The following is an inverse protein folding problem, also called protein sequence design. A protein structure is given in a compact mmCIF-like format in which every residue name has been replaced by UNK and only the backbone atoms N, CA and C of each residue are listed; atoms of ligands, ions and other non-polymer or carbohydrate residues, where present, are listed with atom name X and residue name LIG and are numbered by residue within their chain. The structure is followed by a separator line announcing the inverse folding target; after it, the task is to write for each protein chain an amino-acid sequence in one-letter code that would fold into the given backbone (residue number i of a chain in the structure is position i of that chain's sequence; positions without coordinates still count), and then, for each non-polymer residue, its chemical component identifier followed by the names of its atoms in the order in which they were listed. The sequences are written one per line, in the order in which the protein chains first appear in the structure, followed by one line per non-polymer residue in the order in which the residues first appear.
data_IF_296707909219
#
_entry.id   IF_296707909219
#
_cell.length_a   1.000
_cell.length_b   1.000
_cell.length_c   1.000
_cell.angle_alpha   90.00
_cell.angle_beta   90.00
_cell.angle_gamma   90.00
#
_symmetry.space_group_name_H-M   'P 1'
#
loop_
_entity.id
_entity.type
_entity.pdbx_description
1 polymer ?
#
# COMPACT_ATOMS: atom_id res chain seq x y z
N UNK A 1 34.49 6.93 7.99
CA UNK A 1 33.60 7.97 8.79
C UNK A 1 31.71 8.08 7.82
N UNK A 2 31.72 6.53 6.68
CA UNK A 2 30.77 7.02 6.30
C UNK A 2 29.35 6.09 6.57
N UNK A 3 29.55 4.87 7.23
CA UNK A 3 29.06 3.79 7.56
C UNK A 3 27.70 4.00 8.63
N UNK A 4 28.04 5.32 9.49
CA UNK A 4 26.93 5.58 11.03
C UNK A 4 25.50 6.23 10.09
N UNK A 5 26.23 7.18 9.31
CA UNK A 5 25.51 8.75 8.45
C UNK A 5 24.42 7.73 8.02
N UNK A 6 24.92 6.76 6.89
CA UNK A 6 23.67 5.94 6.32
C UNK A 6 22.30 5.08 7.45
N UNK A 7 22.70 4.55 8.17
CA UNK A 7 22.26 4.04 9.14
C UNK A 7 20.88 4.81 9.65
N UNK A 8 21.76 6.18 9.95
CA UNK A 8 20.79 7.01 10.76
C UNK A 8 19.63 8.00 9.68
N UNK A 9 19.99 8.10 8.56
CA UNK A 9 18.87 8.39 7.89
C UNK A 9 18.02 7.12 7.22
N UNK A 10 18.21 5.52 7.48
CA UNK A 10 17.09 5.00 7.45
C UNK A 10 16.22 4.63 8.81
N UNK A 11 16.84 5.48 9.98
CA UNK A 11 16.29 5.23 11.26
C UNK A 11 14.97 6.37 10.82
N UNK A 12 15.31 7.46 10.49
CA UNK A 12 14.27 8.83 10.24
C UNK A 12 14.00 9.22 8.93
N UNK A 13 12.48 8.65 8.39
CA UNK A 13 12.18 8.79 6.43
C UNK A 13 10.46 9.51 7.55
N UNK A 14 10.17 10.02 6.49
CA UNK A 14 9.14 10.59 6.78
C UNK A 14 8.49 10.66 5.08
N UNK A 15 7.59 10.53 5.18
CA UNK A 15 6.72 10.11 3.97
C UNK A 15 5.33 10.76 3.45
N UNK A 16 5.12 11.78 3.12
CA UNK A 16 3.69 12.93 3.29
C UNK A 16 2.59 12.41 1.80
N UNK A 17 1.58 11.16 1.98
CA UNK A 17 1.38 10.86 0.42
C UNK A 17 -0.20 11.45 0.32
N UNK A 18 -0.53 12.02 -0.95
CA UNK A 18 -1.89 12.82 -1.17
C UNK A 18 -2.25 11.65 -2.64
N UNK A 19 -3.44 11.19 -2.08
CA UNK A 19 -3.91 10.35 -3.52
C UNK A 19 -4.59 11.07 -3.90
N UNK A 20 -5.24 11.06 -5.40
CA UNK A 20 -5.99 11.82 -5.93
C UNK A 20 -6.88 10.37 -7.07
N UNK A 21 -7.89 10.83 -7.38
CA UNK A 21 -8.90 10.30 -8.22
C UNK A 21 -8.92 10.83 -9.55
N UNK A 22 -8.65 10.32 -10.43
CA UNK A 22 -8.53 11.29 -11.98
C UNK A 22 -9.45 10.62 -12.93
N UNK A 23 -10.12 9.55 -12.38
CA UNK A 23 -11.36 9.15 -13.21
C UNK A 23 -12.23 10.05 -13.61
N UNK A 24 -12.89 11.33 -13.05
CA UNK A 24 -13.75 11.82 -12.64
C UNK A 24 -13.12 13.10 -13.41
N UNK A 25 -12.99 13.88 -14.77
CA UNK A 25 -12.85 14.94 -15.07
C UNK A 25 -13.33 16.36 -14.84
N UNK A 26 -12.47 16.92 -14.09
CA UNK A 26 -12.77 18.11 -13.44
C UNK A 26 -13.10 18.36 -11.74
N UNK A 27 -12.72 17.23 -11.51
CA UNK A 27 -12.77 17.01 -9.83
C UNK A 27 -11.81 16.21 -9.56
N UNK A 28 -10.38 17.17 -9.63
CA UNK A 28 -9.75 15.72 -9.10
C UNK A 28 -9.12 16.02 -7.49
N UNK A 29 -10.62 15.78 -7.17
CA UNK A 29 -10.73 14.88 -5.83
C UNK A 29 -9.55 14.14 -4.92
N UNK A 30 -9.45 14.57 -3.91
CA UNK A 30 -8.28 14.05 -3.06
C UNK A 30 -9.09 13.47 -1.69
N UNK A 31 -8.58 11.70 -2.23
CA UNK A 31 -9.52 10.79 -1.60
C UNK A 31 -9.16 10.22 -0.57
N UNK A 32 -7.61 10.47 -0.53
CA UNK A 32 -6.76 9.81 0.55
C UNK A 32 -5.56 10.76 0.70
N UNK A 33 -5.50 10.74 2.52
CA UNK A 33 -3.95 11.46 2.78
C UNK A 33 -2.85 10.74 3.98
N UNK A 34 -1.70 10.04 3.60
CA UNK A 34 -1.17 9.42 4.53
C UNK A 34 -0.07 10.20 4.99
N UNK A 35 0.36 10.00 6.08
CA UNK A 35 1.58 10.33 6.68
C UNK A 35 2.52 8.65 7.02
N UNK A 36 3.55 8.51 6.66
CA UNK A 36 4.29 7.62 6.59
C UNK A 36 5.52 7.47 7.21
N UNK A 37 5.74 7.34 8.97
CA UNK A 37 7.01 7.65 9.75
C UNK A 37 7.35 6.31 9.84
N UNK A 38 9.11 6.39 9.42
CA UNK A 38 10.14 5.20 9.98
C UNK A 38 10.89 5.62 11.18
N UNK A 39 10.48 4.61 11.98
CA UNK A 39 11.65 5.28 13.59
C UNK A 39 11.86 3.71 13.97
N UNK A 40 12.90 3.84 14.95
CA UNK A 40 13.82 2.77 15.51
C UNK A 40 13.23 1.07 15.62
N UNK A 41 13.07 1.01 14.20
CA UNK A 41 12.80 -0.01 13.13
C UNK A 41 11.00 -0.57 12.89
N UNK A 42 10.26 0.45 13.42
CA UNK A 42 9.48 0.31 12.90
C UNK A 42 8.54 1.37 11.81
N UNK A 43 7.57 1.49 11.10
CA UNK A 43 7.16 2.00 10.55
C UNK A 43 5.54 2.55 11.02
N UNK A 44 4.82 3.49 11.28
CA UNK A 44 3.95 3.93 11.84
C UNK A 44 3.20 4.61 10.26
N UNK A 45 2.44 4.07 9.69
CA UNK A 45 1.57 4.83 8.23
C UNK A 45 0.14 5.32 8.72
N UNK A 46 -0.15 6.54 9.23
CA UNK A 46 -1.45 6.96 9.46
C UNK A 46 -2.38 7.38 8.36
N UNK A 47 -3.22 7.01 7.92
CA UNK A 47 -4.67 7.64 7.44
C UNK A 47 -5.58 8.66 7.72
N UNK A 48 -5.38 9.85 7.62
CA UNK A 48 -5.95 10.93 7.80
C UNK A 48 -7.93 10.95 7.69
N UNK A 49 -8.29 9.94 6.60
CA UNK A 49 -9.67 10.07 6.22
C UNK A 49 -10.54 8.52 7.05
N UNK A 50 -9.28 8.07 7.64
CA UNK A 50 -9.53 6.76 8.31
C UNK A 50 -9.42 6.91 9.47
N UNK A 51 -8.71 7.72 9.87
CA UNK A 51 -8.27 7.95 11.43
C UNK A 51 -7.69 6.68 12.25
N UNK A 52 -6.84 6.12 10.96
CA UNK A 52 -6.91 4.77 11.08
C UNK A 52 -4.59 4.70 11.33
N UNK A 53 -4.14 4.08 12.27
CA UNK A 53 -2.43 3.78 12.41
C UNK A 53 -2.25 2.57 11.87
N UNK A 54 -1.78 2.02 10.92
CA UNK A 54 -0.80 1.20 10.99
C UNK A 54 0.51 0.83 11.50
N UNK A 55 1.18 0.03 12.49
CA UNK A 55 2.75 0.31 12.89
C UNK A 55 2.79 -1.28 12.43
N UNK A 56 3.72 -0.77 11.30
CA UNK A 56 4.31 -2.43 10.59
C UNK A 56 6.10 -2.62 11.58
N UNK A 57 6.43 -3.79 12.01
CA UNK A 57 7.33 -4.41 12.97
C UNK A 57 8.27 -5.27 12.03
N UNK A 58 9.03 -4.71 11.15
CA UNK A 58 9.38 -6.39 10.41
C UNK A 58 10.20 -7.01 11.09
N UNK A 59 11.12 -6.48 12.43
CA UNK A 59 11.85 -7.64 13.25
C UNK A 59 10.73 -8.03 14.30
N UNK A 60 9.67 -8.39 14.08
CA UNK A 60 8.73 -8.72 14.37
C UNK A 60 7.62 -9.91 13.75
N UNK A 61 7.82 -9.42 12.51
CA UNK A 61 6.96 -10.16 11.55
C UNK A 61 5.50 -9.90 11.30
N UNK A 62 5.06 -8.59 12.29
CA UNK A 62 3.63 -7.76 12.20
C UNK A 62 3.42 -6.95 12.09
N UNK A 63 1.74 -6.63 11.69
CA UNK A 63 1.08 -5.59 11.59
C UNK A 63 0.48 -5.55 13.31
N UNK A 64 0.46 -3.93 13.47
CA UNK A 64 -0.89 -3.67 14.40
C UNK A 64 -1.62 -2.49 14.13
N UNK A 65 -2.95 -2.51 14.28
CA UNK A 65 -3.60 -1.85 13.58
C UNK A 65 -4.12 -1.16 14.63
N UNK A 66 -4.67 -0.08 14.71
CA UNK A 66 -5.25 0.85 15.46
C UNK A 66 -6.05 1.99 14.76
N UNK A 67 -7.45 1.70 15.29
CA UNK A 67 -8.29 2.72 15.20
C UNK A 67 -8.80 4.20 15.92
N UNK A 68 -8.32 4.98 15.93
CA UNK A 68 -8.47 5.99 16.74
C UNK A 68 -10.24 6.10 17.09
N UNK A 69 -10.88 6.01 15.61
CA UNK A 69 -12.50 6.17 15.80
C UNK A 69 -13.15 5.54 17.02
N UNK A 70 -12.77 3.82 16.60
CA UNK A 70 -13.36 3.13 17.52
C UNK A 70 -12.62 2.68 18.70
N UNK A 71 -11.78 3.05 18.83
CA UNK A 71 -10.57 2.69 20.43
C UNK A 71 -10.31 1.34 20.53
N UNK A 72 -9.73 1.17 19.01
CA UNK A 72 -9.96 -0.70 19.28
C UNK A 72 -8.46 -1.15 18.30
N UNK A 73 -7.82 -2.01 18.69
CA UNK A 73 -6.58 -2.40 18.06
C UNK A 73 -6.61 -3.77 17.80
N UNK A 74 -6.39 -4.03 16.39
CA UNK A 74 -6.09 -5.71 16.07
C UNK A 74 -3.87 -5.93 15.66
N UNK A 75 -3.80 -6.75 16.22
CA UNK A 75 -2.36 -7.45 15.88
C UNK A 75 -2.83 -8.75 14.92
N UNK A 76 -1.75 -8.43 13.77
CA UNK A 76 -1.93 -9.10 12.51
C UNK A 76 -0.24 -10.29 12.32
N UNK A 77 -0.07 -11.58 12.24
CA UNK A 77 1.01 -11.71 11.77
C UNK A 77 1.25 -11.74 10.40
N UNK A 78 2.73 -11.46 9.75
CA UNK A 78 2.59 -11.17 8.21
C UNK A 78 2.77 -12.77 7.59
N UNK A 79 2.93 -14.01 8.51
CA UNK A 79 2.25 -15.18 8.02
C UNK A 79 1.00 -15.36 7.67
N UNK A 80 -0.34 -15.04 8.59
CA UNK A 80 -1.51 -14.72 8.54
C UNK A 80 -1.86 -13.93 7.48
N UNK A 81 -1.16 -12.41 7.18
CA UNK A 81 -1.35 -11.95 5.66
C UNK A 81 -1.10 -12.97 4.67
N UNK A 82 0.04 -13.50 4.92
CA UNK A 82 0.11 -14.77 3.52
C UNK A 82 -0.92 -15.35 3.24
N UNK A 83 -1.29 -15.77 4.48
CA UNK A 83 -2.28 -17.54 4.35
C UNK A 83 -3.60 -16.82 3.60
N UNK A 84 -4.09 -15.43 4.12
CA UNK A 84 -5.40 -14.98 3.30
C UNK A 84 -4.89 -14.66 1.64
N UNK A 85 -3.23 -13.91 1.74
CA UNK A 85 -3.24 -14.24 0.05
C UNK A 85 -3.58 -15.30 -0.53
N UNK A 86 -2.87 -16.68 0.02
CA UNK A 86 -3.23 -17.78 -0.40
C UNK A 86 -4.28 -18.23 -0.75
N UNK A 87 -4.77 -18.04 -0.04
CA UNK A 87 -6.74 -18.53 0.17
C UNK A 87 -7.22 -17.60 -1.28
N UNK A 88 -6.92 -16.60 -0.93
CA UNK A 88 -7.36 -15.72 -1.79
C UNK A 88 -7.14 -15.73 -3.32
N UNK A 89 -5.25 -16.41 -3.66
CA UNK A 89 -5.22 -16.75 -4.69
C UNK A 89 -5.76 -18.03 -5.29
N UNK A 90 -5.92 -18.68 -4.54
CA UNK A 90 -6.82 -20.44 -5.17
C UNK A 90 -8.09 -20.27 -5.14
N UNK A 91 -8.92 -19.24 -4.96
CA UNK A 91 -9.77 -19.14 -5.33
C UNK A 91 -10.21 -18.41 -6.62
N UNK A 92 -9.35 -17.43 -7.07
CA UNK A 92 -8.80 -16.99 -7.81
C UNK A 92 -8.89 -17.81 -9.05
N UNK A 93 -7.79 -18.92 -8.89
CA UNK A 93 -7.15 -19.83 -9.83
C UNK A 93 -8.65 -20.75 -10.29
N UNK A 94 -9.33 -21.27 -9.04
CA UNK A 94 -10.77 -22.26 -9.45
C UNK A 94 -11.61 -21.59 -10.04
N UNK A 95 -11.92 -20.18 -10.05
CA UNK A 95 -12.70 -19.46 -10.85
C UNK A 95 -12.08 -19.39 -12.29
N UNK A 96 -10.69 -19.25 -12.77
CA UNK A 96 -10.20 -19.08 -13.47
C UNK A 96 -10.60 -20.67 -14.28
N UNK A 97 -10.03 -21.93 -13.45
CA UNK A 97 -10.12 -23.05 -14.03
C UNK A 97 -12.03 -23.83 -14.22
N UNK A 98 -12.53 -23.03 -13.38
CA UNK A 98 -14.02 -23.38 -13.98
C UNK A 98 -14.58 -22.62 -14.82
N UNK A 99 -14.01 -21.30 -15.53
CA UNK A 99 -14.54 -20.91 -16.78
C UNK A 99 -14.64 -21.49 -18.02
N UNK A 100 -16.00 -22.17 -17.99
CA UNK A 100 -16.67 -22.97 -19.23
C UNK A 100 -16.07 -21.90 -20.75
N UNK A 101 -15.88 -22.42 -21.90
CA UNK A 101 -16.00 -22.02 -22.77
C UNK A 101 -16.84 -21.34 -23.73
N UNK A 102 -18.32 -20.91 -23.17
CA UNK A 102 -19.01 -19.99 -23.05
C UNK A 102 -18.91 -18.52 -22.27
N UNK A 103 -18.01 -17.88 -22.17
CA UNK A 103 -18.07 -17.06 -21.70
C UNK A 103 -18.31 -15.74 -22.41
N UNK A 104 -19.47 -14.54 -21.78
CA UNK A 104 -19.81 -13.58 -22.36
C UNK A 104 -18.54 -12.75 -22.28
N UNK A 105 -18.55 -11.92 -23.75
CA UNK A 105 -17.49 -10.51 -23.56
C UNK A 105 -16.87 -10.04 -22.73
N UNK A 106 -18.02 -9.49 -21.53
CA UNK A 106 -17.52 -9.01 -20.12
C UNK A 106 -17.16 -9.78 -19.23
N UNK A 107 -17.46 -11.34 -19.01
CA UNK A 107 -16.61 -12.07 -17.89
C UNK A 107 -15.20 -12.61 -18.83
N UNK A 108 -15.17 -12.66 -20.12
CA UNK A 108 -14.11 -12.64 -20.77
C UNK A 108 -12.91 -11.73 -20.08
N UNK A 109 -13.07 -10.51 -20.38
CA UNK A 109 -12.50 -9.48 -19.70
C UNK A 109 -12.23 -9.09 -18.14
N UNK A 110 -13.23 -9.35 -17.00
CA UNK A 110 -12.93 -9.94 -15.57
C UNK A 110 -12.05 -11.07 -15.44
N UNK A 111 -12.07 -11.90 -16.36
CA UNK A 111 -11.40 -13.26 -16.21
C UNK A 111 -9.90 -12.61 -16.33
N UNK A 112 -9.91 -12.41 -17.61
CA UNK A 112 -8.19 -11.97 -17.91
C UNK A 112 -7.94 -10.77 -17.26
N UNK A 113 -8.50 -10.00 -16.24
CA UNK A 113 -7.80 -9.34 -15.23
C UNK A 113 -7.33 -9.87 -14.03
N UNK A 114 -8.16 -10.64 -13.45
CA UNK A 114 -8.04 -11.69 -12.69
C UNK A 114 -6.54 -12.76 -12.51
N UNK A 115 -6.74 -13.07 -13.75
CA UNK A 115 -5.66 -13.78 -14.55
C UNK A 115 -4.19 -13.48 -13.98
N UNK A 116 -4.59 -11.76 -14.62
CA UNK A 116 -3.25 -10.68 -14.61
C UNK A 116 -2.59 -10.13 -13.75
N UNK A 117 -3.62 -10.42 -12.51
CA UNK A 117 -3.65 -9.86 -11.11
C UNK A 117 -2.38 -10.88 -10.39
N UNK A 118 -2.68 -11.94 -10.63
CA UNK A 118 -1.83 -13.47 -9.93
C UNK A 118 -0.74 -13.18 -10.93
N UNK A 119 -0.26 -13.13 -12.02
CA UNK A 119 1.12 -12.80 -12.98
C UNK A 119 1.03 -11.79 -13.37
N UNK A 120 1.27 -10.70 -13.29
CA UNK A 120 1.44 -9.31 -13.97
C UNK A 120 2.41 -9.44 -14.52
N UNK A 121 2.28 -10.44 -16.16
CA UNK A 121 3.31 -9.45 -17.05
C UNK A 121 3.05 -8.45 -17.88
N UNK A 122 4.38 -6.87 -17.59
CA UNK A 122 4.25 -5.91 -17.88
C UNK A 122 5.40 -5.78 -18.74
N UNK A 123 5.03 -4.73 -19.94
CA UNK A 123 6.09 -4.32 -20.75
C UNK A 123 6.83 -3.39 -20.22
N UNK A 124 7.76 -2.97 -20.00
CA UNK A 124 8.70 -2.22 -19.18
C UNK A 124 9.36 -1.04 -19.66
N UNK A 125 9.67 -0.01 -19.26
CA UNK A 125 10.31 1.05 -20.00
C UNK A 125 10.77 2.33 -19.09
N UNK A 126 12.05 2.70 -19.05
CA UNK A 126 12.15 3.70 -18.27
C UNK A 126 13.05 4.31 -19.00
N UNK A 127 12.88 5.83 -19.36
CA UNK A 127 13.88 7.39 -19.15
C UNK A 127 14.57 7.52 -18.23
N UNK A 128 15.95 7.15 -18.95
CA UNK A 128 16.94 7.90 -17.39
C UNK A 128 17.32 9.48 -17.29
N UNK A 129 16.39 10.48 -18.16
CA UNK A 129 16.97 11.76 -18.51
C UNK A 129 15.84 12.48 -17.68
N UNK A 130 14.75 11.54 -17.80
CA UNK A 130 13.33 12.14 -16.64
C UNK A 130 13.43 11.40 -15.15
N UNK A 131 13.57 10.15 -15.21
CA UNK A 131 13.51 9.13 -14.15
C UNK A 131 12.37 8.50 -14.10
N UNK A 132 11.45 8.74 -15.36
CA UNK A 132 10.20 8.23 -15.82
C UNK A 132 10.06 7.15 -15.83
N UNK A 133 9.55 5.77 -15.45
CA UNK A 133 9.03 4.60 -15.37
C UNK A 133 7.91 4.19 -15.72
N UNK A 134 7.63 3.73 -16.91
CA UNK A 134 6.38 2.73 -17.43
C UNK A 134 6.46 1.54 -17.21
N UNK A 135 5.38 1.08 -16.74
CA UNK A 135 4.76 -0.73 -16.70
C UNK A 135 3.51 -0.63 -17.25
N UNK A 136 3.59 -1.29 -18.88
CA UNK A 136 2.21 -1.42 -19.27
C UNK A 136 1.47 -2.41 -19.81
N UNK A 137 0.36 -2.79 -19.62
CA UNK A 137 -0.14 -3.89 -20.19
C UNK A 137 -1.73 -3.08 -20.55
N UNK A 138 -2.51 -3.80 -21.57
CA UNK A 138 -3.71 -3.61 -22.23
C UNK A 138 -4.88 -3.03 -20.96
N UNK A 139 -4.74 -3.95 -20.01
CA UNK A 139 -5.60 -2.74 -18.74
C UNK A 139 -4.85 -2.34 -17.42
N UNK A 140 -3.91 -2.55 -17.70
CA UNK A 140 -3.43 -2.24 -16.51
C UNK A 140 -1.63 -1.21 -16.85
N UNK A 141 -1.97 0.11 -15.89
CA UNK A 141 -0.48 0.95 -16.48
C UNK A 141 -0.18 1.57 -15.09
N UNK A 142 1.07 1.71 -14.83
CA UNK A 142 1.64 2.25 -14.30
C UNK A 142 2.33 3.48 -14.71
N UNK A 143 2.71 4.45 -13.89
CA UNK A 143 3.63 5.65 -14.50
C UNK A 143 4.15 6.27 -13.37
N UNK A 144 5.40 6.28 -13.29
CA UNK A 144 5.97 6.56 -12.18
C UNK A 144 7.60 7.97 -12.43
N UNK A 145 7.39 8.92 -11.47
CA UNK A 145 8.13 9.73 -11.26
C UNK A 145 9.13 9.40 -10.20
N UNK A 146 10.67 9.04 -10.42
CA UNK A 146 11.38 8.60 -9.67
C UNK A 146 12.38 9.87 -8.47
N UNK A 147 12.73 9.19 -8.04
CA UNK A 147 14.08 10.37 -7.45
C UNK A 147 14.82 9.41 -6.67
N UNK A 148 16.39 9.37 -6.76
CA UNK A 148 17.37 9.10 -6.77
C UNK A 148 16.98 9.06 -4.64
N UNK A 149 17.38 8.16 -4.05
CA UNK A 149 17.19 8.34 -2.48
C UNK A 149 18.70 8.62 -1.87
N UNK A 150 18.92 9.27 -0.91
CA UNK A 150 19.96 9.95 0.26
C UNK A 150 21.31 8.40 0.20
N UNK A 151 20.57 7.07 0.25
CA UNK A 151 21.12 5.80 -0.02
C UNK A 151 20.76 4.78 -0.35
N UNK A 152 20.79 3.30 -0.87
CA UNK A 152 20.39 2.22 -1.07
C UNK A 152 19.82 1.84 0.15
N UNK A 153 19.86 1.80 1.65
CA UNK A 153 18.88 1.33 2.47
C UNK A 153 18.16 1.97 2.75
N UNK A 154 18.03 3.29 2.48
CA UNK A 154 16.61 3.55 2.30
C UNK A 154 15.63 4.26 1.37
N UNK A 155 16.04 3.42 0.29
CA UNK A 155 15.02 3.24 -0.59
C UNK A 155 14.54 1.46 -0.01
N UNK A 156 15.87 0.32 -0.05
CA UNK A 156 14.83 -0.72 0.89
C UNK A 156 14.19 -0.87 1.92
N UNK A 157 14.47 0.07 2.53
CA UNK A 157 13.47 0.42 3.58
C UNK A 157 11.55 0.72 3.85
N UNK A 158 11.77 1.84 2.74
CA UNK A 158 10.85 1.79 2.16
C UNK A 158 9.94 1.22 0.85
N UNK A 159 11.01 0.06 0.51
CA UNK A 159 9.68 -0.65 -1.04
C UNK A 159 9.87 -1.42 -0.19
N UNK A 160 10.51 -2.37 0.69
CA UNK A 160 9.79 -3.16 1.89
C UNK A 160 8.39 -3.05 2.59
N UNK A 161 8.62 -1.86 3.38
CA UNK A 161 7.69 -1.41 3.75
C UNK A 161 5.99 -1.50 2.64
N UNK A 162 6.63 -0.53 1.45
CA UNK A 162 5.83 -0.86 0.75
C UNK A 162 4.90 -2.34 0.38
N UNK A 163 6.29 -3.17 -0.01
CA UNK A 163 5.38 -4.63 -0.52
C UNK A 163 4.19 -5.16 0.72
N UNK A 164 4.92 -5.03 2.11
CA UNK A 164 4.51 -5.29 3.21
C UNK A 164 3.26 -5.16 3.45
N UNK A 165 2.80 -3.51 2.88
CA UNK A 165 1.56 -2.64 3.10
C UNK A 165 0.56 -3.24 1.79
N UNK A 166 1.16 -3.55 0.55
CA UNK A 166 0.19 -3.76 -0.69
C UNK A 166 0.09 -4.78 -0.17
N UNK A 167 0.15 -6.33 0.64
CA UNK A 167 -0.01 -7.81 1.18
C UNK A 167 -1.27 -7.15 1.43
N UNK A 168 -0.95 -6.59 3.39
CA UNK A 168 -2.33 -6.26 4.00
C UNK A 168 -3.08 -5.48 3.77
N UNK A 169 -2.73 -4.82 2.35
CA UNK A 169 -4.03 -3.69 2.38
C UNK A 169 -5.12 -4.72 1.22
N UNK A 170 -4.11 -5.60 0.24
CA UNK A 170 -5.40 -6.08 -0.28
C UNK A 170 -5.97 -7.43 0.34
N UNK A 171 -5.69 -7.66 1.36
CA UNK A 171 -6.72 -8.41 2.83
C UNK A 171 -7.36 -7.47 3.61
N UNK A 172 -6.85 -6.61 4.09
CA UNK A 172 -7.75 -5.55 4.48
C UNK A 172 -8.86 -4.75 4.28
N UNK A 173 -9.09 -4.48 2.82
CA UNK A 173 -10.15 -3.53 2.18
C UNK A 173 -10.38 -4.84 1.21
N UNK A 174 -11.89 -4.54 1.26
CA UNK A 174 -12.51 -5.51 0.06
C UNK A 174 -12.62 -4.85 -1.00
N UNK A 175 -12.44 -5.64 -2.12
CA UNK A 175 -12.54 -5.21 -3.87
C UNK A 175 -10.88 -4.36 -4.13
N UNK A 176 -9.76 -4.68 -3.03
CA UNK A 176 -8.46 -4.39 -2.96
C UNK A 176 -8.31 -5.21 -4.36
N UNK A 177 -7.35 -4.51 -4.88
CA UNK A 177 -6.88 -5.52 -5.98
C UNK A 177 -5.88 -5.84 -5.18
N UNK A 178 -5.18 -7.11 -5.93
CA UNK A 178 -4.08 -8.61 -5.33
C UNK A 178 -2.87 -7.89 -5.21
N UNK A 179 -1.87 -8.27 -4.43
CA UNK A 179 -1.05 -7.61 -4.32
C UNK A 179 0.56 -7.26 -5.61
N UNK A 180 0.41 -8.77 -6.08
CA UNK A 180 1.53 -8.74 -7.05
C UNK A 180 1.35 -7.57 -7.99
N UNK A 181 0.47 -6.82 -8.67
CA UNK A 181 0.88 -5.82 -9.60
C UNK A 181 1.57 -4.98 -9.27
N UNK A 182 1.17 -4.26 -7.94
CA UNK A 182 2.43 -3.49 -6.40
C UNK A 182 3.62 -4.09 -6.60
N UNK A 183 3.48 -4.83 -6.33
CA UNK A 183 4.58 -5.98 -5.79
C UNK A 183 5.65 -5.63 -7.13
N UNK A 184 5.18 -6.08 -8.23
CA UNK A 184 5.85 -6.32 -9.63
C UNK A 184 6.85 -4.48 -9.93
N UNK A 185 5.69 -3.16 -9.76
CA UNK A 185 6.37 -2.06 -9.86
C UNK A 185 7.61 -1.70 -8.84
N UNK A 186 7.42 -1.78 -7.45
CA UNK A 186 8.26 -2.42 -6.32
C UNK A 186 9.75 -2.68 -6.73
N UNK A 187 9.66 -3.86 -7.56
CA UNK A 187 10.54 -4.64 -8.32
C UNK A 187 11.45 -3.74 -8.87
N UNK A 188 10.74 -3.16 -10.13
CA UNK A 188 11.39 -2.17 -11.37
C UNK A 188 11.97 -0.90 -10.49
N UNK A 189 11.26 -0.20 -9.47
CA UNK A 189 11.93 0.37 -8.66
C UNK A 189 12.85 0.52 -7.74
N UNK A 190 13.12 -0.97 -7.32
CA UNK A 190 13.90 -1.59 -6.23
C UNK A 190 15.60 -1.95 -7.59
N UNK A 191 15.15 -2.62 -8.46
CA UNK A 191 15.96 -2.13 -9.56
C UNK A 191 17.06 -1.52 -10.44
N UNK A 192 16.14 -0.53 -10.19
CA UNK A 192 16.77 1.21 -10.31
C UNK A 192 16.99 1.98 -9.40
N UNK A 193 17.00 1.98 -7.99
CA UNK A 193 17.41 2.37 -6.97
C UNK A 193 16.69 3.42 -7.10
N UNK A 194 15.73 3.71 -7.02
CA UNK A 194 14.56 4.92 -7.20
C UNK A 194 13.11 4.50 -6.15
N UNK A 195 13.01 6.19 -5.57
CA UNK A 195 11.82 6.23 -4.57
C UNK A 195 11.03 6.51 -5.64
N UNK A 196 9.82 6.60 -5.37
CA UNK A 196 8.42 6.91 -6.05
C UNK A 196 8.47 8.73 -5.33
N UNK A 197 8.26 9.72 -6.41
CA UNK A 197 7.98 11.00 -6.10
C UNK A 197 6.48 11.02 -6.24
N UNK A 198 5.82 10.28 -7.89
CA UNK A 198 4.51 10.43 -8.02
C UNK A 198 4.44 8.87 -8.61
N UNK A 199 3.20 8.12 -8.63
CA UNK A 199 2.46 7.14 -9.02
C UNK A 199 1.37 7.13 -9.82
N UNK A 200 0.91 6.97 -10.24
CA UNK A 200 -0.06 7.07 -11.62
C UNK A 200 -1.21 5.44 -11.91
N UNK A 201 -1.93 5.22 -11.12
CA UNK A 201 -2.30 3.53 -11.92
C UNK A 201 -3.79 4.16 -12.72
N UNK A 202 -4.09 3.25 -13.93
CA UNK A 202 -4.88 3.27 -14.44
C UNK A 202 -5.45 1.47 -14.73
N UNK A 203 -6.25 1.54 -14.05
CA UNK A 203 -6.99 0.12 -14.47
C UNK A 203 -8.13 -0.02 -15.25
N UNK A 204 -8.71 -0.71 -16.21
CA UNK A 204 -9.79 -0.87 -16.84
C UNK A 204 -10.24 -2.02 -16.02
N UNK A 205 -10.90 -2.07 -14.88
CA UNK A 205 -11.99 -2.72 -14.27
C UNK A 205 -13.05 -2.33 -14.83
N UNK A 206 -14.57 -3.28 -13.77
CA UNK A 206 -15.82 -2.64 -14.40
C UNK A 206 -16.29 -1.28 -13.81
N UNK A 207 -15.43 -0.87 -13.12
CA UNK A 207 -15.66 0.43 -12.93
C UNK A 207 -13.85 0.68 -12.58
N UNK A 208 -13.94 1.92 -14.36
CA UNK A 208 -11.98 2.50 -14.16
C UNK A 208 -11.56 3.05 -13.17
N UNK A 209 -10.24 2.46 -12.92
CA UNK A 209 -9.50 3.15 -11.35
C UNK A 209 -8.59 3.84 -12.53
N UNK A 210 -8.74 4.98 -11.78
CA UNK A 210 -7.81 6.04 -12.11
C UNK A 210 -6.85 7.18 -11.19
N UNK A 211 -6.16 6.52 -10.31
CA UNK A 211 -5.41 6.93 -9.13
C UNK A 211 -4.13 7.67 -9.32
N UNK A 212 -4.06 8.64 -8.91
CA UNK A 212 -2.20 9.43 -8.70
C UNK A 212 -2.04 9.62 -7.06
N UNK A 213 -0.79 8.82 -6.53
CA UNK A 213 -0.46 8.98 -5.69
C UNK A 213 1.11 9.93 -6.07
N UNK A 214 1.33 11.50 -4.66
CA UNK A 214 2.51 11.90 -4.53
C UNK A 214 3.23 12.19 -3.51
N UNK A 215 3.81 12.01 -3.55
CA UNK A 215 5.07 11.64 -2.11
C UNK A 215 5.72 12.97 -1.60
N UNK A 216 5.91 13.54 -0.83
CA UNK A 216 6.85 14.02 -0.10
C UNK A 216 7.99 13.19 0.57
N UNK A 217 8.98 13.89 0.45
CA UNK A 217 10.14 12.74 1.41
C UNK A 217 10.56 14.16 1.66
N UNK A 218 10.86 13.60 3.08
CA UNK A 218 11.86 14.38 4.11
C UNK A 218 12.53 13.43 4.92
N UNK A 219 14.20 13.80 4.64
CA UNK A 219 14.96 12.98 5.85
C UNK A 219 15.08 13.21 7.52
N UNK A 220 14.69 13.60 8.00
CA UNK A 220 14.43 14.46 9.54
C UNK A 220 12.94 14.28 9.77
N UNK A 221 12.34 14.06 11.06
CA UNK A 221 11.41 14.38 11.75
C UNK A 221 11.63 16.04 12.27
N UNK A 222 10.28 16.29 12.29
CA UNK A 222 9.37 17.29 13.30
C UNK A 222 9.67 17.22 14.27
N UNK A 223 9.17 18.27 15.44
CA UNK A 223 8.87 18.13 16.83
C UNK A 223 7.11 17.39 16.98
N UNK A 224 6.42 17.65 15.79
CA UNK A 224 5.36 17.54 15.81
C UNK A 224 5.20 15.56 15.58
N UNK A 225 6.18 15.30 14.56
CA UNK A 225 6.09 13.85 14.22
C UNK A 225 6.67 13.03 15.51
N UNK A 226 7.28 13.47 16.35
CA UNK A 226 8.22 12.62 17.84
C UNK A 226 6.65 12.37 18.68
N UNK A 227 5.79 13.53 18.52
CA UNK A 227 4.93 13.79 19.18
C UNK A 227 3.35 12.83 18.82
N UNK A 228 3.38 12.92 17.43
CA UNK A 228 2.59 11.25 16.78
C UNK A 228 2.82 10.38 16.76
N UNK A 229 4.08 9.82 17.07
CA UNK A 229 4.72 8.74 17.81
C UNK A 229 4.29 8.18 19.09
N UNK A 230 4.84 8.97 20.21
CA UNK A 230 4.43 8.99 21.35
C UNK A 230 2.94 8.63 21.39
N UNK A 231 2.45 9.50 21.27
CA UNK A 231 0.62 9.20 20.77
C UNK A 231 0.14 8.36 20.66
N UNK A 232 0.74 7.60 19.27
CA UNK A 232 0.74 5.99 18.95
C UNK A 232 0.42 5.23 20.14
N UNK A 233 2.02 5.10 20.52
CA UNK A 233 2.39 4.56 21.57
C UNK A 233 2.02 4.27 22.95
N UNK A 234 1.62 5.55 22.98
CA UNK A 234 0.23 5.55 24.30
C UNK A 234 -0.90 4.94 24.39
N UNK A 235 -1.25 5.34 22.88
CA UNK A 235 -2.62 4.60 22.74
C UNK A 235 -2.39 3.43 22.64
N UNK A 236 -1.69 2.54 21.78
CA UNK A 236 -1.53 1.22 21.94
C UNK A 236 -1.19 0.61 23.26
N UNK A 237 -0.69 1.49 23.66
CA UNK A 237 -0.22 0.57 25.35
C UNK A 237 -1.61 0.86 26.64
N UNK A 238 -2.49 1.77 26.16
CA UNK A 238 -3.82 1.66 26.85
C UNK A 238 -4.45 0.43 26.99
N UNK A 239 -4.27 0.24 28.46
CA UNK A 239 -5.28 -1.25 28.53
C UNK A 239 -7.13 -0.39 28.38
N UNK A 240 -7.44 0.51 27.84
CA UNK A 240 -8.94 1.16 27.53
C UNK A 240 -9.06 0.64 26.15
N UNK A 241 -7.77 0.28 25.21
CA UNK A 241 -8.06 0.15 23.98
C UNK A 241 -8.59 -0.98 23.31
N UNK A 242 -9.46 -1.56 23.04
CA UNK A 242 -10.40 -2.71 23.02
C UNK A 242 -9.15 -3.72 21.57
N UNK A 243 -8.78 -4.62 22.67
CA UNK A 243 -8.17 -5.34 21.54
C UNK A 243 -9.04 -6.22 20.67
N UNK A 244 -9.31 -6.44 19.50
CA UNK A 244 -9.94 -7.28 18.20
C UNK A 244 -9.45 -8.47 17.63
N UNK A 245 -9.83 -9.39 17.63
CA UNK A 245 -9.40 -10.08 16.33
C UNK A 245 -8.94 -9.32 15.03
N UNK A 246 -8.17 -9.61 14.01
CA UNK A 246 -8.35 -8.97 12.56
C UNK A 246 -9.49 -9.56 11.83
N UNK A 247 -10.02 -10.32 11.73
CA UNK A 247 -11.41 -10.48 11.01
C UNK A 247 -12.34 -9.58 11.87
N UNK A 248 -12.83 -9.17 13.43
CA UNK A 248 -13.27 -8.33 13.58
C UNK A 248 -12.83 -6.63 13.25
N UNK A 249 -11.78 -6.54 13.05
CA UNK A 249 -11.52 -5.25 13.00
C UNK A 249 -11.64 -4.93 10.89
N UNK A 250 -11.52 -5.94 10.30
CA UNK A 250 -12.04 -6.12 9.07
C UNK A 250 -13.61 -5.86 8.50
N UNK A 251 -14.43 -6.37 9.73
CA UNK A 251 -15.53 -6.58 9.77
C UNK A 251 -16.32 -5.10 9.98
N UNK A 252 -15.46 -4.27 11.09
CA UNK A 252 -15.90 -3.25 11.65
C UNK A 252 -15.44 -2.13 10.81
N UNK A 253 -14.56 -2.00 9.97
CA UNK A 253 -13.95 -1.12 8.82
C UNK A 253 -14.58 -0.98 7.15
N UNK A 254 -15.17 -2.29 7.34
CA UNK A 254 -16.03 -2.72 6.45
C UNK A 254 -17.61 -2.04 6.49
N UNK A 255 -18.00 -2.45 7.57
CA UNK A 255 -19.58 -1.56 8.00
C UNK A 255 -19.84 -0.33 7.72
N UNK A 256 -18.34 0.35 8.48
CA UNK A 256 -18.16 2.04 8.09
C UNK A 256 -17.82 2.41 7.15
N UNK A 257 -17.72 1.75 5.96
CA UNK A 257 -17.49 2.31 4.78
C UNK A 257 -18.93 1.85 4.55
N UNK A 258 -19.18 1.23 4.28
CA UNK A 258 -20.80 0.69 3.47
C UNK A 258 -21.57 1.95 4.70
N UNK A 259 -21.56 2.42 5.28
CA UNK A 259 -22.09 3.64 5.88
C UNK A 259 -22.08 5.34 5.58
N UNK A 260 -20.91 5.45 4.94
CA UNK A 260 -20.27 6.59 4.66
C UNK A 260 -21.01 6.86 3.10
N UNK A 261 -21.45 5.35 2.48
CA UNK A 261 -21.97 5.72 0.83
C UNK A 261 -23.40 5.70 0.98
N UNK A 262 -23.94 5.76 1.70
CA UNK A 262 -25.50 6.09 2.02
C UNK A 262 -25.93 7.88 2.84
#
# INVERSE_FOLDING_TARGET
MSAVASEAFAQEMRVYTTVKNLASPGQNEVVARSLTLFHAGKVYDYVDSAKEVTVYEPGHHRFILLSERRSSQAEVAQSEVRQFLNLARQEVQKQLEAADEQVGPSQVRSLAWLKFQLRPEFSVSFDKSKSELHLLENNCRYEVNGVAPPSVEVAEAYLRFADAMAELNSVLHPRALLPAPRLKLNEELRQRGLLPVSVELRAELDRPLWLQARHEWTWKFSSSDRELISKWDRELADPNVRKVTFRQYQHDSLSSEVAKRK
#
